data_IF_511122020419
#
_entry.id   IF_511122020419
#
_cell.length_a   1.000
_cell.length_b   1.000
_cell.length_c   1.000
_cell.angle_alpha   90.00
_cell.angle_beta   90.00
_cell.angle_gamma   90.00
#
_symmetry.space_group_name_H-M   'P 1'
#
loop_
_entity.id
_entity.type
_entity.pdbx_description
1 polymer ?
#
# COMPACT_ATOMS: atom_id res chain seq x y z
N UNK A 1 3.35 17.34 -15.70
CA UNK A 1 2.28 17.62 -14.25
C UNK A 1 2.87 17.76 -13.16
N UNK A 2 3.37 18.68 -12.42
CA UNK A 2 3.44 18.68 -10.74
C UNK A 2 2.82 17.62 -9.74
N UNK A 3 3.45 16.83 -9.03
CA UNK A 3 3.25 16.08 -8.13
C UNK A 3 2.02 16.41 -7.30
N UNK A 4 0.74 15.22 -7.59
CA UNK A 4 -0.14 15.98 -6.32
C UNK A 4 -0.23 15.44 -5.12
N UNK A 5 0.15 16.39 -4.19
CA UNK A 5 0.35 15.94 -2.59
C UNK A 5 -0.77 15.16 -2.39
N UNK A 6 -2.18 15.54 -2.69
CA UNK A 6 -2.97 14.21 -2.42
C UNK A 6 -3.12 13.06 -2.49
N UNK A 7 -2.31 12.39 -3.47
CA UNK A 7 -1.97 11.28 -3.53
C UNK A 7 -0.99 10.35 -2.54
N UNK A 8 -0.48 10.88 -1.80
CA UNK A 8 0.30 10.81 -0.69
C UNK A 8 -0.10 10.55 0.80
N UNK A 9 0.28 9.53 1.52
CA UNK A 9 -0.06 8.94 3.16
C UNK A 9 1.01 9.00 3.59
N UNK A 10 2.49 9.13 3.03
CA UNK A 10 3.29 9.81 3.86
C UNK A 10 4.15 10.53 3.20
N UNK A 11 4.37 11.61 3.90
CA UNK A 11 4.83 13.21 3.64
C UNK A 11 6.43 12.51 2.85
N UNK A 12 7.10 11.78 3.66
CA UNK A 12 8.58 11.36 3.11
C UNK A 12 8.72 10.84 1.73
N UNK A 13 7.62 9.62 1.24
CA UNK A 13 7.63 9.24 -0.34
C UNK A 13 7.50 10.34 -1.04
N UNK A 14 6.15 11.56 -0.68
CA UNK A 14 6.37 13.00 -1.78
C UNK A 14 7.51 13.08 -1.45
N UNK A 15 7.97 13.83 -0.32
CA UNK A 15 9.21 14.85 -0.69
C UNK A 15 10.45 13.84 -1.28
N UNK A 16 10.36 12.45 -1.31
CA UNK A 16 11.73 11.66 -2.96
C UNK A 16 11.08 12.24 -3.81
N UNK A 17 9.81 11.78 -4.43
CA UNK A 17 9.39 11.53 -5.12
C UNK A 17 9.43 13.19 -6.47
N UNK A 18 8.69 13.95 -5.20
CA UNK A 18 9.11 15.60 -5.52
C UNK A 18 10.62 15.63 -5.67
N UNK A 19 11.34 15.45 -5.06
CA UNK A 19 13.08 16.12 -5.39
C UNK A 19 13.37 15.04 -6.64
N UNK A 20 13.13 13.89 -7.24
CA UNK A 20 13.50 12.96 -8.04
C UNK A 20 12.66 13.99 -9.52
N UNK A 21 11.45 14.02 -9.66
CA UNK A 21 10.94 14.69 -11.08
C UNK A 21 11.11 15.98 -11.05
N UNK A 22 11.71 17.06 -9.52
CA UNK A 22 11.96 18.20 -10.36
C UNK A 22 13.51 18.30 -10.64
N UNK A 23 14.37 17.44 -10.15
CA UNK A 23 15.66 16.86 -10.65
C UNK A 23 15.54 16.53 -12.21
N UNK A 24 14.61 15.55 -12.49
CA UNK A 24 14.62 15.23 -13.67
C UNK A 24 14.29 16.50 -14.75
N UNK A 25 13.29 17.05 -13.89
CA UNK A 25 12.69 18.41 -14.93
C UNK A 25 13.80 19.84 -15.22
N UNK A 26 14.52 19.71 -13.78
CA UNK A 26 15.46 20.43 -14.17
C UNK A 26 16.90 20.28 -13.74
N UNK A 27 17.78 20.38 -14.18
CA UNK A 27 19.24 20.13 -14.34
C UNK A 27 19.79 20.37 -13.24
N UNK A 28 19.55 22.11 -12.78
CA UNK A 28 19.80 23.09 -11.64
C UNK A 28 19.35 22.37 -10.12
N UNK A 29 18.14 21.79 -10.34
CA UNK A 29 17.42 21.52 -9.45
C UNK A 29 18.24 20.84 -8.06
N UNK A 30 18.39 20.99 -6.85
CA UNK A 30 19.68 20.62 -5.64
C UNK A 30 18.76 20.48 -4.65
N UNK A 31 19.22 20.04 -3.30
CA UNK A 31 19.34 20.14 -2.10
C UNK A 31 19.50 21.63 -1.51
N UNK A 32 20.98 22.04 -1.93
CA UNK A 32 21.02 23.67 -2.05
C UNK A 32 19.98 24.62 -2.67
N UNK A 33 19.47 24.45 -4.10
CA UNK A 33 18.96 25.09 -4.17
C UNK A 33 17.64 24.83 -4.02
N UNK A 34 16.43 23.90 -3.24
CA UNK A 34 15.90 23.96 -2.50
C UNK A 34 15.87 25.10 -0.72
N UNK A 35 17.05 24.56 -0.46
CA UNK A 35 17.16 25.64 0.73
C UNK A 35 17.32 26.84 0.47
N UNK A 36 17.73 27.10 -0.61
CA UNK A 36 17.62 28.57 -0.68
C UNK A 36 16.60 29.24 -0.64
N UNK A 37 15.55 28.44 -1.41
CA UNK A 37 14.49 29.01 -1.74
C UNK A 37 13.68 28.85 -0.60
N UNK A 38 14.04 27.94 0.34
CA UNK A 38 12.78 27.74 1.71
C UNK A 38 13.48 28.55 2.51
N UNK A 39 14.29 29.67 2.40
CA UNK A 39 15.12 29.95 3.47
C UNK A 39 15.68 29.79 4.44
N UNK A 40 16.24 28.50 4.13
CA UNK A 40 16.94 27.27 5.31
C UNK A 40 18.78 27.70 4.27
N UNK A 41 19.40 27.89 5.93
CA UNK A 41 21.38 28.04 5.71
C UNK A 41 21.84 27.05 5.41
N UNK A 42 21.35 25.35 5.78
CA UNK A 42 21.87 24.69 5.88
C UNK A 42 21.05 24.10 4.64
N UNK A 43 21.61 23.37 3.32
CA UNK A 43 21.02 21.99 2.39
C UNK A 43 20.93 20.36 2.75
N UNK A 44 21.39 20.22 4.46
CA UNK A 44 21.16 18.98 5.00
C UNK A 44 19.64 18.30 5.47
N UNK A 45 19.23 19.15 5.85
CA UNK A 45 18.23 18.72 5.96
C UNK A 45 16.94 18.12 5.35
N UNK A 46 16.68 18.52 4.47
CA UNK A 46 16.03 17.75 3.49
C UNK A 46 16.46 16.40 3.13
N UNK A 47 17.94 15.89 2.54
CA UNK A 47 17.70 14.55 2.40
C UNK A 47 17.95 14.32 3.36
N UNK A 48 18.48 14.21 5.05
CA UNK A 48 18.39 13.99 5.95
C UNK A 48 16.76 13.27 6.24
N UNK A 49 15.91 14.19 5.99
CA UNK A 49 13.97 13.41 5.98
C UNK A 49 13.93 12.57 5.41
N UNK A 50 14.40 12.88 4.34
CA UNK A 50 14.42 11.67 2.81
C UNK A 50 14.74 10.46 3.09
N UNK A 51 15.50 10.57 3.88
CA UNK A 51 16.52 9.00 4.65
C UNK A 51 16.38 8.86 5.84
N UNK A 52 15.08 9.53 6.47
CA UNK A 52 14.83 9.23 7.59
C UNK A 52 16.18 9.80 9.36
N UNK A 53 16.73 10.08 8.50
CA UNK A 53 17.74 10.40 9.86
C UNK A 53 17.41 11.31 10.42
N UNK A 54 16.32 12.21 10.11
CA UNK A 54 15.13 12.95 11.06
C UNK A 54 14.26 13.27 10.65
N UNK A 55 12.74 13.61 11.50
CA UNK A 55 11.83 14.40 11.45
C UNK A 55 11.89 15.29 10.88
N UNK A 56 10.49 16.00 10.44
CA UNK A 56 10.24 16.86 10.07
C UNK A 56 8.98 18.06 11.22
N UNK A 57 10.15 18.28 12.26
CA UNK A 57 9.49 19.06 13.10
C UNK A 57 8.48 20.34 12.75
N UNK A 58 7.36 20.79 13.53
CA UNK A 58 6.54 21.83 12.97
C UNK A 58 7.19 23.29 12.50
N UNK A 59 8.32 23.57 13.11
CA UNK A 59 9.41 24.92 13.36
C UNK A 59 9.71 24.95 12.01
N UNK A 60 9.97 24.11 11.16
CA UNK A 60 10.37 23.72 9.25
C UNK A 60 9.16 23.72 8.52
N UNK A 61 7.60 23.61 9.04
CA UNK A 61 6.77 22.92 7.57
C UNK A 61 6.17 24.23 7.15
N UNK A 62 6.37 25.61 7.69
CA UNK A 62 6.65 26.57 6.54
C UNK A 62 7.50 27.20 5.72
N UNK A 63 8.31 26.63 5.94
CA UNK A 63 9.74 26.94 4.94
C UNK A 63 10.04 25.98 4.00
N UNK A 64 9.05 24.32 4.02
CA UNK A 64 9.31 23.15 3.34
C UNK A 64 8.11 23.58 2.53
N UNK A 65 6.44 24.70 2.86
CA UNK A 65 5.27 24.97 2.25
C UNK A 65 5.88 26.06 0.86
N UNK A 66 6.83 26.89 1.82
CA UNK A 66 7.43 28.02 0.80
C UNK A 66 8.33 27.29 -0.29
N UNK A 67 9.34 26.78 -0.24
CA UNK A 67 10.11 25.80 -0.83
C UNK A 67 9.41 24.79 -1.60
N UNK A 68 8.44 24.13 -1.26
CA UNK A 68 7.64 23.24 -2.45
C UNK A 68 6.62 24.34 -3.39
N UNK A 69 6.38 25.21 -2.76
CA UNK A 69 5.52 26.21 -3.69
C UNK A 69 4.18 25.92 -3.65
N UNK A 70 3.75 24.92 -2.27
CA UNK A 70 2.37 24.94 -1.62
C UNK A 70 1.79 26.11 -1.46
N UNK A 71 0.47 25.88 -2.29
CA UNK A 71 -0.70 26.79 -1.75
C UNK A 71 -1.07 26.52 -0.24
N UNK A 72 -2.31 27.39 0.40
CA UNK A 72 -2.46 27.67 1.71
C UNK A 72 -3.22 26.49 2.09
N UNK A 73 -4.24 25.75 0.62
CA UNK A 73 -5.00 24.17 1.19
C UNK A 73 -4.31 23.70 1.23
N UNK A 74 -2.85 23.26 0.27
CA UNK A 74 -2.00 21.86 0.15
C UNK A 74 -1.08 22.20 1.58
N UNK A 75 -0.86 23.46 2.14
CA UNK A 75 -0.13 23.96 3.38
C UNK A 75 -0.62 23.24 4.26
N UNK A 76 -2.15 23.04 4.96
CA UNK A 76 -2.76 22.37 5.66
C UNK A 76 -2.81 20.85 5.55
N UNK A 77 -3.37 20.81 4.24
CA UNK A 77 -3.17 19.31 3.87
C UNK A 77 -1.12 18.45 4.54
N UNK A 78 -0.48 19.15 4.11
CA UNK A 78 1.33 18.67 4.40
C UNK A 78 1.54 18.77 5.79
N UNK A 79 0.54 19.54 6.15
CA UNK A 79 1.19 19.65 7.80
C UNK A 79 -0.01 18.28 8.68
N UNK A 80 -0.90 17.79 8.01
CA UNK A 80 -1.83 17.03 8.28
C UNK A 80 -1.13 15.43 7.89
N UNK A 81 -0.61 15.71 7.07
CA UNK A 81 -0.08 14.78 6.57
C UNK A 81 1.38 14.59 7.38
N UNK A 82 2.31 15.07 7.99
CA UNK A 82 3.46 15.16 8.43
C UNK A 82 3.09 14.80 10.26
N UNK A 83 1.83 15.13 10.33
CA UNK A 83 1.50 14.52 11.62
C UNK A 83 0.98 13.29 11.55
N UNK A 84 0.09 12.66 10.67
CA UNK A 84 -0.21 11.44 10.24
C UNK A 84 0.61 10.57 10.35
N UNK A 85 1.87 10.91 9.40
CA UNK A 85 3.19 9.76 9.45
C UNK A 85 3.80 9.75 10.45
N UNK A 86 3.25 10.40 11.59
CA UNK A 86 4.32 10.49 12.96
C UNK A 86 3.42 9.94 14.02
N UNK A 87 2.19 10.00 13.91
CA UNK A 87 1.23 9.48 14.66
C UNK A 87 1.40 7.76 14.90
N UNK A 88 1.23 7.43 16.21
CA UNK A 88 1.62 6.25 16.40
C UNK A 88 0.16 5.15 16.81
N UNK A 89 -0.04 6.04 17.43
CA UNK A 89 -1.67 5.18 18.23
C UNK A 89 -2.88 5.06 16.96
N UNK A 90 -3.23 4.38 16.94
CA UNK A 90 -4.24 3.93 15.74
C UNK A 90 -5.71 5.08 16.20
N UNK A 91 -5.92 5.50 17.22
CA UNK A 91 -7.58 6.38 17.24
C UNK A 91 -7.28 7.63 16.56
N UNK A 92 -6.12 8.57 17.33
CA UNK A 92 -5.14 9.67 17.04
C UNK A 92 -5.15 9.60 15.80
N UNK A 93 -4.61 8.68 14.88
CA UNK A 93 -4.16 8.27 13.35
C UNK A 93 -5.99 8.49 12.73
N UNK A 94 -6.89 7.78 12.90
CA UNK A 94 -8.36 7.81 12.61
C UNK A 94 -8.64 9.52 12.07
N UNK A 95 -8.71 9.82 13.49
CA UNK A 95 -9.20 11.28 13.70
C UNK A 95 -8.30 12.32 12.27
N UNK A 96 -7.13 11.99 12.27
CA UNK A 96 -5.61 12.54 11.22
C UNK A 96 -6.19 12.64 10.02
N UNK A 97 -6.82 11.10 9.62
CA UNK A 97 -6.96 11.13 8.62
C UNK A 97 -8.49 11.28 8.02
N UNK A 98 -9.24 11.70 8.99
CA UNK A 98 -10.34 12.30 8.63
C UNK A 98 -10.06 13.95 8.57
N UNK A 99 -9.31 14.35 9.45
CA UNK A 99 -9.20 15.93 8.94
C UNK A 99 -8.54 15.96 8.00
N UNK A 100 -7.47 15.28 6.92
CA UNK A 100 -6.91 14.96 5.47
C UNK A 100 -7.85 15.09 4.98
N UNK A 101 -8.55 14.35 5.09
CA UNK A 101 -9.90 13.83 4.00
C UNK A 101 -10.51 15.17 3.44
N UNK A 102 -11.00 16.29 4.31
CA UNK A 102 -11.70 17.45 3.99
C UNK A 102 -10.65 17.98 2.75
N UNK A 103 -9.81 18.02 2.84
CA UNK A 103 -8.70 18.69 1.56
C UNK A 103 -8.62 18.02 0.34
N UNK A 104 -9.03 16.84 0.57
CA UNK A 104 -8.51 15.96 -0.48
C UNK A 104 -10.08 16.35 -1.92
N UNK A 105 -9.26 16.21 -2.70
CA UNK A 105 -10.29 16.52 -4.35
C UNK A 105 -11.14 15.16 -4.06
N UNK A 106 -12.27 15.16 -4.88
CA UNK A 106 -13.73 14.35 -4.84
C UNK A 106 -13.42 13.42 -5.44
N UNK A 107 -12.67 13.52 -6.94
CA UNK A 107 -12.03 12.22 -6.92
C UNK A 107 -11.15 11.47 -6.39
N UNK A 108 -10.18 11.93 -5.70
CA UNK A 108 -9.15 11.36 -5.09
C UNK A 108 -10.04 10.96 -3.69
N UNK A 109 -10.85 11.09 -3.05
CA UNK A 109 -11.86 11.02 -2.36
C UNK A 109 -12.46 9.41 -2.29
N UNK A 110 -13.16 9.56 -3.84
CA UNK A 110 -13.62 8.12 -4.49
C UNK A 110 -12.51 7.62 -4.10
N UNK A 111 -11.35 7.64 -5.15
CA UNK A 111 -10.65 6.44 -5.18
C UNK A 111 -9.94 5.98 -3.88
N UNK A 112 -9.65 7.01 -2.90
CA UNK A 112 -9.27 6.11 -1.48
C UNK A 112 -10.59 4.92 -0.71
N UNK A 113 -12.08 5.33 -1.42
CA UNK A 113 -12.98 4.79 -0.72
C UNK A 113 -12.59 3.51 -1.18
N UNK A 114 -12.48 3.81 -2.61
CA UNK A 114 -12.91 2.59 -3.45
C UNK A 114 -12.01 1.41 -3.22
N UNK A 115 -10.40 1.74 -2.66
CA UNK A 115 -9.30 1.08 -2.85
C UNK A 115 -9.51 0.68 -1.21
N UNK A 116 -10.11 1.44 0.04
CA UNK A 116 -10.36 0.92 1.41
C UNK A 116 -11.30 0.07 1.13
N UNK A 117 -12.63 -0.23 0.53
CA UNK A 117 -13.38 -0.90 0.09
C UNK A 117 -12.78 -2.17 -0.09
N UNK A 118 -11.82 -2.36 -1.30
CA UNK A 118 -11.46 -3.08 -1.83
C UNK A 118 -10.43 -4.03 -0.94
N UNK A 119 -9.50 -3.35 -0.19
CA UNK A 119 -8.81 -3.87 0.90
C UNK A 119 -9.39 -4.05 2.66
N UNK A 120 -10.62 -3.55 2.56
CA UNK A 120 -11.37 -3.84 3.49
C UNK A 120 -11.69 -5.72 3.84
N UNK A 121 -11.89 -6.12 3.45
CA UNK A 121 -11.44 -7.98 3.44
C UNK A 121 -10.89 -8.75 2.71
N UNK A 122 -10.03 -9.60 2.81
CA UNK A 122 -9.19 -10.22 2.32
C UNK A 122 -9.69 -10.99 1.17
N UNK A 123 -11.31 -11.20 1.36
CA UNK A 123 -12.17 -11.80 0.41
C UNK A 123 -12.29 -11.36 -1.48
N UNK A 124 -11.96 -9.78 -1.24
CA UNK A 124 -12.78 -8.95 -2.12
C UNK A 124 -11.31 -8.99 -2.88
N UNK A 125 -10.00 -9.13 -2.70
CA UNK A 125 -8.91 -9.52 -3.43
C UNK A 125 -8.68 -10.78 -4.29
N UNK A 126 -9.04 -12.02 -3.21
CA UNK A 126 -8.68 -12.96 -3.58
C UNK A 126 -10.08 -13.67 -4.49
N UNK A 127 -10.98 -13.13 -4.63
CA UNK A 127 -12.36 -13.07 -5.79
C UNK A 127 -11.62 -12.55 -7.03
N UNK A 128 -11.60 -11.20 -6.75
CA UNK A 128 -10.97 -10.88 -8.24
C UNK A 128 -10.08 -11.03 -8.61
N UNK A 129 -8.89 -12.07 -8.22
CA UNK A 129 -7.85 -12.80 -8.94
C UNK A 129 -8.87 -13.94 -9.01
N UNK A 130 -9.78 -15.14 -8.56
CA UNK A 130 -10.31 -15.79 -8.96
C UNK A 130 -10.90 -16.14 -10.11
N UNK A 131 -11.74 -14.37 -10.41
CA UNK A 131 -12.61 -14.39 -11.20
C UNK A 131 -11.48 -14.34 -12.89
N UNK A 132 -10.23 -14.04 -12.73
CA UNK A 132 -8.89 -14.44 -13.97
C UNK A 132 -9.51 -15.76 -14.35
N UNK A 133 -9.52 -16.77 -13.28
CA UNK A 133 -9.34 -18.18 -13.62
C UNK A 133 -10.31 -18.66 -13.43
N UNK A 134 -11.83 -18.51 -12.81
CA UNK A 134 -12.80 -18.96 -13.08
C UNK A 134 -14.21 -18.92 -13.67
N UNK A 135 -14.43 -19.40 -14.97
CA UNK A 135 -15.61 -18.26 -15.38
C UNK A 135 -16.89 -18.45 -14.78
N UNK A 136 -17.26 -17.26 -14.11
CA UNK A 136 -18.66 -17.23 -13.80
C UNK A 136 -20.16 -16.64 -14.14
N UNK A 137 -21.03 -17.06 -13.97
CA UNK A 137 -22.02 -16.10 -14.87
C UNK A 137 -22.71 -15.55 -13.81
N UNK A 138 -24.04 -16.40 -13.09
CA UNK A 138 -24.67 -16.00 -12.40
C UNK A 138 -25.01 -17.28 -10.95
N UNK A 139 -23.99 -18.19 -11.00
CA UNK A 139 -23.53 -19.09 -10.24
C UNK A 139 -22.24 -19.22 -9.95
N UNK A 140 -22.27 -18.64 -8.15
CA UNK A 140 -21.42 -18.43 -7.44
C UNK A 140 -20.84 -19.68 -6.51
N UNK A 141 -21.71 -20.89 -6.80
CA UNK A 141 -21.29 -21.79 -6.16
C UNK A 141 -20.17 -22.21 -6.67
N UNK A 142 -19.77 -22.18 -7.66
CA UNK A 142 -18.34 -22.67 -8.26
C UNK A 142 -17.51 -21.86 -7.12
N UNK A 143 -17.68 -20.58 -7.36
CA UNK A 143 -16.72 -19.81 -7.20
C UNK A 143 -16.20 -20.22 -5.40
N UNK A 144 -17.31 -20.33 -4.51
CA UNK A 144 -17.66 -20.82 -3.67
C UNK A 144 -16.39 -22.27 -2.81
N UNK A 145 -17.01 -22.82 -3.77
CA UNK A 145 -16.01 -24.16 -3.71
C UNK A 145 -14.64 -24.15 -4.56
N UNK A 146 -14.50 -23.11 -4.81
CA UNK A 146 -13.12 -22.99 -5.48
C UNK A 146 -12.41 -22.19 -4.53
N UNK A 147 -12.73 -21.35 -3.97
CA UNK A 147 -12.21 -20.63 -2.65
C UNK A 147 -11.63 -21.52 -2.06
N UNK A 148 -10.18 -21.07 -0.57
CA UNK A 148 -9.97 -21.88 0.32
C UNK A 148 -9.38 -20.70 1.29
N UNK A 149 -10.43 -20.53 2.51
CA UNK A 149 -11.52 -20.78 2.73
C UNK A 149 -12.42 -20.59 1.96
N UNK A 150 -13.71 -21.35 2.46
CA UNK A 150 -15.00 -20.45 1.53
C UNK A 150 -15.40 -19.80 1.92
N UNK A 151 -15.66 -18.36 1.49
CA UNK A 151 -16.30 -17.17 2.28
C UNK A 151 -17.77 -17.42 2.59
N UNK A 152 -18.78 -18.30 2.36
CA UNK A 152 -19.70 -18.21 1.62
C UNK A 152 -20.57 -17.30 0.50
N UNK A 153 -21.37 -18.18 -0.15
CA UNK A 153 -22.24 -17.18 -1.39
C UNK A 153 -22.86 -15.76 -0.46
N UNK A 154 -23.14 -15.53 0.32
CA UNK A 154 -23.41 -13.83 1.08
C UNK A 154 -22.49 -12.91 0.53
N UNK A 155 -21.45 -13.57 1.09
CA UNK A 155 -19.70 -12.58 1.17
C UNK A 155 -19.45 -12.72 -0.69
N UNK A 156 -19.41 -13.51 -0.94
CA UNK A 156 -19.09 -13.44 -2.63
C UNK A 156 -19.96 -12.33 -3.09
N UNK A 157 -21.28 -12.82 -2.56
CA UNK A 157 -22.00 -11.81 -3.39
C UNK A 157 -22.29 -9.84 -3.13
N UNK A 158 -21.58 -9.94 -2.03
CA UNK A 158 -21.34 -8.72 -1.91
C UNK A 158 -19.83 -8.19 -2.18
N UNK A 159 -19.19 -9.10 -2.32
CA UNK A 159 -17.64 -8.62 -2.78
C UNK A 159 -18.11 -8.48 -4.48
N UNK A 160 -18.73 -9.30 -5.30
CA UNK A 160 -18.66 -9.03 -7.12
C UNK A 160 -19.25 -8.05 -7.05
N UNK A 161 -20.74 -7.24 -6.13
CA UNK A 161 -20.94 -6.29 -6.52
C UNK A 161 -20.09 -4.84 -6.23
N UNK A 162 -19.40 -4.97 -5.02
CA UNK A 162 -18.42 -4.32 -5.14
C UNK A 162 -17.63 -3.86 -6.06
N UNK A 163 -16.75 -4.83 -6.82
CA UNK A 163 -15.95 -4.84 -7.89
C UNK A 163 -16.70 -4.18 -8.77
N UNK A 164 -17.97 -4.49 -9.19
CA UNK A 164 -18.64 -4.41 -10.37
C UNK A 164 -18.68 -2.59 -10.15
N UNK A 165 -19.69 -2.45 -9.27
CA UNK A 165 -19.51 -0.87 -8.49
C UNK A 165 -18.04 0.08 -8.39
N UNK A 166 -16.88 -0.49 -8.31
CA UNK A 166 -15.73 -0.22 -8.56
C UNK A 166 -15.29 0.11 -9.99
N UNK A 167 -15.77 -0.52 -11.40
CA UNK A 167 -15.90 -0.98 -12.65
C UNK A 167 -14.44 -1.93 -12.56
N UNK A 168 -14.24 -2.58 -11.37
CA UNK A 168 -12.89 -3.68 -11.84
C UNK A 168 -13.53 -5.10 -11.92
N UNK A 169 -14.98 -5.33 -12.01
CA UNK A 169 -15.16 -6.56 -13.03
C UNK A 169 -16.85 -5.96 -13.81
N UNK A 170 -16.36 -6.21 -14.61
CA UNK A 170 -17.57 -6.19 -16.01
C UNK A 170 -18.45 -7.59 -16.54
N UNK A 171 -19.37 -7.43 -16.86
CA UNK A 171 -19.98 -8.49 -17.36
C UNK A 171 -19.80 -8.80 -18.99
N UNK A 172 -19.48 -9.43 -19.72
CA UNK A 172 -19.44 -9.84 -20.70
C UNK A 172 -20.48 -9.66 -21.53
N UNK A 173 -20.82 -9.97 -22.88
CA UNK A 173 -22.16 -9.71 -23.83
C UNK A 173 -22.53 -10.90 -23.59
N UNK A 174 -22.03 -12.16 -23.41
CA UNK A 174 -22.32 -13.33 -22.90
C UNK A 174 -22.91 -13.93 -21.28
N UNK A 175 -22.50 -12.66 -20.52
CA UNK A 175 -23.06 -12.67 -19.24
C UNK A 175 -21.39 -12.73 -18.30
N UNK A 176 -20.87 -13.24 -18.63
CA UNK A 176 -19.85 -13.84 -17.35
C UNK A 176 -19.34 -12.82 -16.87
N UNK A 177 -18.93 -12.66 -15.99
CA UNK A 177 -17.82 -12.04 -15.06
C UNK A 177 -16.09 -11.77 -15.76
N UNK A 178 -16.38 -10.67 -15.94
CA UNK A 178 -14.41 -10.55 -16.72
C UNK A 178 -14.21 -9.33 -15.58
N UNK A 179 -13.18 -9.65 -14.97
CA UNK A 179 -12.24 -8.94 -14.73
C UNK A 179 -11.28 -7.51 -15.36
N UNK A 180 -11.43 -6.44 -15.36
CA UNK A 180 -10.63 -5.41 -16.06
C UNK A 180 -9.52 -5.46 -15.45
N UNK A 181 -8.08 -5.67 -16.38
CA UNK A 181 -7.08 -5.48 -16.01
C UNK A 181 -6.63 -4.15 -15.18
N UNK A 182 -6.43 -3.84 -14.50
CA UNK A 182 -5.92 -3.17 -14.05
C UNK A 182 -4.64 -3.04 -12.71
N UNK A 183 -3.78 -2.78 -13.60
CA UNK A 183 -2.62 -3.08 -12.25
C UNK A 183 -3.29 -2.76 -11.05
N UNK A 184 -2.97 -4.22 -10.27
CA UNK A 184 -3.08 -4.36 -9.23
C UNK A 184 -3.23 -2.77 -8.14
N UNK A 185 -4.44 -2.04 -7.80
CA UNK A 185 -4.83 -1.10 -7.33
C UNK A 185 -3.75 -0.38 -6.19
N UNK A 186 -2.95 0.13 -6.20
CA UNK A 186 -1.64 0.52 -5.37
C UNK A 186 -2.65 0.57 -4.22
N UNK A 187 -2.15 -0.19 -2.81
CA UNK A 187 -1.91 -0.30 -1.75
C UNK A 187 -1.21 1.10 -0.74
N UNK A 188 -0.47 1.37 -1.48
CA UNK A 188 0.38 2.43 -0.62
C UNK A 188 -0.47 3.48 0.10
N UNK A 189 -1.44 4.43 -0.77
CA UNK A 189 -1.95 5.47 -0.16
C UNK A 189 -3.07 5.08 0.72
N UNK A 190 -3.36 3.74 1.30
CA UNK A 190 -4.35 3.13 2.01
C UNK A 190 -4.11 3.52 3.72
N UNK A 191 -3.20 3.97 3.70
CA UNK A 191 -2.93 4.54 5.09
C UNK A 191 -2.34 3.00 5.93
N UNK A 192 -1.45 3.57 7.13
CA UNK A 192 -1.08 2.28 7.95
C UNK A 192 -1.58 1.32 8.26
N UNK A 193 -3.13 1.94 8.60
CA UNK A 193 -3.95 0.95 9.95
C UNK A 193 -4.72 0.11 8.77
N UNK A 194 -4.93 0.43 7.77
CA UNK A 194 -5.73 -0.39 6.66
C UNK A 194 -5.24 -1.98 6.54
N UNK A 195 -3.49 -0.78 5.58
CA UNK A 195 -2.58 -2.00 5.64
C UNK A 195 -2.71 -3.22 6.76
N UNK A 196 -2.26 -2.77 7.73
CA UNK A 196 -2.11 -3.39 8.95
C UNK A 196 -3.43 -4.34 9.27
N UNK A 197 -4.57 -4.17 9.31
CA UNK A 197 -6.00 -4.99 9.51
C UNK A 197 -5.87 -5.82 8.28
N UNK A 198 -5.42 -5.75 7.43
CA UNK A 198 -5.81 -6.60 6.08
C UNK A 198 -4.60 -7.30 5.69
N UNK A 199 -3.46 -6.68 6.43
CA UNK A 199 -2.18 -7.69 6.49
C UNK A 199 -2.79 -8.92 7.62
N UNK A 200 -3.00 -8.37 8.82
CA UNK A 200 -3.29 -9.07 10.31
C UNK A 200 -4.14 -10.61 9.47
N UNK A 201 -5.22 -10.25 8.29
CA UNK A 201 -6.26 -10.60 7.98
C UNK A 201 -5.97 -11.87 7.15
N UNK A 202 -4.92 -12.00 6.63
CA UNK A 202 -3.95 -12.49 5.50
C UNK A 202 -3.32 -13.38 6.59
N UNK A 203 -2.54 -13.01 7.55
CA UNK A 203 -2.05 -14.07 9.02
C UNK A 203 -3.07 -15.13 8.99
N UNK A 204 -4.24 -14.55 9.41
CA UNK A 204 -4.94 -15.64 10.15
C UNK A 204 -5.32 -16.60 9.20
N UNK A 205 -5.44 -16.43 7.63
CA UNK A 205 -5.57 -17.42 6.70
C UNK A 205 -3.88 -17.96 6.45
N UNK A 206 -2.85 -17.24 7.02
CA UNK A 206 -1.45 -18.56 6.82
C UNK A 206 -1.48 -19.28 8.20
N UNK A 207 -1.85 -18.84 9.03
CA UNK A 207 -2.03 -19.57 10.42
C UNK A 207 -3.18 -20.95 10.33
N UNK A 208 -4.26 -20.78 9.55
CA UNK A 208 -4.77 -21.62 9.31
C UNK A 208 -4.76 -22.79 7.96
N UNK A 209 -3.65 -22.10 7.77
CA UNK A 209 -2.92 -22.98 6.58
C UNK A 209 -2.69 -24.47 6.73
N UNK A 210 -2.22 -24.75 8.00
CA UNK A 210 -2.01 -26.12 8.36
C UNK A 210 -2.85 -26.69 7.99
N UNK A 211 -4.30 -26.30 8.60
CA UNK A 211 -5.29 -27.48 8.85
C UNK A 211 -6.14 -27.70 7.56
N UNK A 212 -5.93 -26.49 6.64
CA UNK A 212 -6.39 -26.54 5.18
C UNK A 212 -5.54 -27.11 4.42
N UNK A 213 -4.64 -27.43 4.05
CA UNK A 213 -3.66 -27.78 3.11
C UNK A 213 -2.84 -28.54 3.43
N UNK A 214 -2.57 -29.95 2.44
CA UNK A 214 -1.25 -30.89 3.07
C UNK A 214 -0.12 -30.51 2.83
N UNK A 215 0.86 -31.02 3.44
CA UNK A 215 2.61 -30.26 3.61
C UNK A 215 2.74 -30.20 2.05
N UNK A 216 2.67 -30.77 1.04
CA UNK A 216 3.19 -30.60 -0.20
C UNK A 216 2.56 -29.31 -0.96
N UNK A 217 1.39 -29.44 -0.32
CA UNK A 217 0.51 -28.33 -1.09
C UNK A 217 0.70 -26.71 -0.79
N UNK A 218 1.46 -26.44 0.27
CA UNK A 218 1.83 -25.32 1.41
C UNK A 218 3.46 -25.35 1.64
N UNK A 219 3.69 -24.06 1.59
CA UNK A 219 4.99 -23.56 1.72
C UNK A 219 5.15 -22.72 2.95
N UNK A 220 5.45 -23.38 4.32
CA UNK A 220 5.64 -22.49 5.29
C UNK A 220 6.80 -23.02 5.85
N UNK A 221 7.76 -21.94 6.16
CA UNK A 221 9.30 -22.10 7.18
C UNK A 221 9.02 -21.02 8.13
N UNK A 222 9.84 -21.42 9.39
CA UNK A 222 10.35 -20.24 10.36
C UNK A 222 11.43 -20.96 11.10
N UNK A 223 12.28 -19.70 11.20
CA UNK A 223 13.49 -19.68 11.87
C UNK A 223 13.66 -18.80 12.88
N UNK A 224 14.24 -18.83 14.19
CA UNK A 224 14.02 -17.49 14.83
C UNK A 224 16.17 -17.60 14.68
N UNK A 225 16.41 -16.34 14.65
CA UNK A 225 17.96 -16.28 14.48
C UNK A 225 18.48 -15.03 15.39
N UNK A 226 19.76 -15.14 16.48
CA UNK A 226 20.48 -14.51 16.82
C UNK A 226 21.35 -13.82 15.92
N UNK A 227 21.57 -12.45 15.52
CA UNK A 227 22.14 -11.92 14.46
C UNK A 227 22.16 -10.57 14.50
N UNK A 228 23.44 -9.59 14.21
CA UNK A 228 23.72 -8.37 14.34
C UNK A 228 22.77 -7.46 13.88
N UNK A 229 22.74 -6.64 14.13
CA UNK A 229 21.95 -5.23 13.70
C UNK A 229 22.14 -5.07 12.07
N UNK A 230 23.68 -5.22 11.65
CA UNK A 230 23.71 -5.36 10.29
C UNK A 230 23.20 -5.97 9.44
N UNK A 231 23.73 -7.51 9.82
CA UNK A 231 23.04 -8.34 9.23
C UNK A 231 21.79 -8.72 8.90
N UNK A 232 20.48 -7.88 10.14
CA UNK A 232 19.27 -8.46 10.16
C UNK A 232 18.86 -7.07 8.83
N UNK A 233 19.03 -5.64 8.49
CA UNK A 233 19.35 -4.69 7.62
C UNK A 233 19.63 -5.62 6.22
N UNK A 234 20.83 -6.08 6.18
CA UNK A 234 20.74 -6.90 5.31
C UNK A 234 19.60 -7.72 4.35
N UNK A 235 19.17 -8.56 5.54
CA UNK A 235 17.83 -9.26 5.69
C UNK A 235 16.43 -9.12 5.17
N UNK A 236 16.51 -7.96 5.70
CA UNK A 236 15.60 -6.78 4.96
C UNK A 236 15.19 -6.13 3.88
N UNK A 237 16.75 -5.67 3.36
CA UNK A 237 16.72 -5.65 1.93
C UNK A 237 16.35 -6.85 0.45
N UNK A 238 17.15 -7.90 1.06
CA UNK A 238 17.35 -9.34 0.62
C UNK A 238 15.82 -9.50 0.31
N UNK A 239 14.42 -9.45 1.32
CA UNK A 239 13.41 -9.91 1.63
C UNK A 239 12.03 -8.72 0.59
N UNK A 240 12.75 -7.30 0.52
CA UNK A 240 11.63 -6.18 -0.36
C UNK A 240 12.27 -6.92 -1.84
N UNK A 241 13.94 -6.83 -1.89
CA UNK A 241 14.34 -7.51 -3.47
C UNK A 241 13.58 -9.24 -4.11
N UNK A 242 13.52 -9.86 -3.07
CA UNK A 242 12.31 -10.63 -3.54
C UNK A 242 10.78 -10.72 -4.00
N UNK A 243 10.75 -10.22 -2.94
CA UNK A 243 9.04 -9.29 -3.00
C UNK A 243 8.87 -8.74 -4.37
N UNK A 244 9.82 -8.21 -4.57
CA UNK A 244 9.65 -7.04 -6.08
C UNK A 244 9.83 -8.23 -7.26
N UNK A 245 10.52 -9.05 -7.23
CA UNK A 245 11.02 -10.15 -7.98
C UNK A 245 9.88 -10.79 -8.51
N UNK A 246 8.87 -11.49 -7.42
CA UNK A 246 8.17 -12.48 -7.56
C UNK A 246 6.81 -11.91 -8.07
N UNK A 247 6.05 -10.25 -7.57
CA UNK A 247 5.47 -9.67 -8.03
C UNK A 247 5.76 -9.93 -9.59
N UNK A 248 6.73 -9.06 -9.93
CA UNK A 248 7.37 -8.58 -11.45
C UNK A 248 7.01 -9.77 -12.38
N UNK A 249 7.87 -11.22 -11.69
CA UNK A 249 7.44 -12.05 -12.45
C UNK A 249 5.68 -12.53 -12.80
N UNK A 250 4.96 -12.81 -12.10
CA UNK A 250 3.56 -12.85 -11.71
C UNK A 250 2.51 -11.60 -12.58
N UNK A 251 3.54 -10.76 -12.80
CA UNK A 251 2.70 -9.52 -13.64
C UNK A 251 2.99 -10.17 -15.60
N UNK A 252 4.25 -10.41 -15.70
CA UNK A 252 4.55 -11.18 -16.76
C UNK A 252 4.10 -12.16 -17.49
N UNK A 253 3.46 -13.40 -16.27
CA UNK A 253 3.25 -14.59 -17.10
C UNK A 253 1.77 -14.69 -17.63
N UNK A 254 1.54 -15.72 -18.70
CA UNK A 254 -0.03 -15.37 -19.50
C UNK A 254 -1.11 -16.61 -17.92
N UNK A 255 -2.04 -16.05 -18.13
CA UNK A 255 -3.46 -16.50 -17.33
C UNK A 255 -3.67 -18.36 -17.61
N UNK A 256 -2.78 -19.23 -17.95
CA UNK A 256 -3.24 -20.72 -17.95
C UNK A 256 -3.00 -21.33 -17.02
N UNK A 257 -3.40 -21.90 -16.83
CA UNK A 257 -3.81 -23.32 -15.74
C UNK A 257 -3.46 -22.63 -13.93
N UNK A 258 -4.02 -21.45 -14.27
CA UNK A 258 -3.10 -21.06 -12.98
C UNK A 258 -4.09 -21.38 -11.79
N UNK A 259 -3.51 -21.14 -10.56
CA UNK A 259 -3.94 -20.66 -9.10
C UNK A 259 -4.13 -19.74 -8.48
N UNK A 260 -4.94 -19.22 -7.72
CA UNK A 260 -4.50 -17.96 -6.60
C UNK A 260 -4.03 -18.28 -5.49
N UNK A 261 -2.53 -17.59 -5.08
CA UNK A 261 -2.02 -17.97 -4.14
C UNK A 261 -2.15 -16.83 -3.36
N UNK A 262 -1.65 -16.70 -1.93
CA UNK A 262 -1.44 -16.17 -1.23
C UNK A 262 0.22 -15.99 -0.77
N UNK A 263 0.67 -15.17 -0.58
CA UNK A 263 2.41 -14.89 0.03
C UNK A 263 2.48 -14.15 0.98
N UNK A 264 3.06 -14.69 1.90
CA UNK A 264 3.39 -13.15 3.74
C UNK A 264 4.85 -13.87 3.90
N UNK A 265 5.23 -12.36 3.53
CA UNK A 265 6.69 -12.27 3.78
C UNK A 265 6.90 -11.59 5.37
N UNK A 266 7.56 -11.82 6.45
CA UNK A 266 7.80 -11.74 7.33
C UNK A 266 8.88 -11.66 8.33
N UNK A 267 9.53 -10.54 9.01
CA UNK A 267 10.56 -10.38 9.32
C UNK A 267 10.65 -9.10 10.61
N UNK A 268 10.40 -9.47 11.68
CA UNK A 268 10.31 -8.83 12.95
C UNK A 268 11.01 -9.27 14.14
N UNK A 269 11.34 -8.42 14.67
CA UNK A 269 12.15 -8.40 16.11
C UNK A 269 11.13 -9.28 16.99
N UNK A 270 11.85 -10.28 17.72
CA UNK A 270 11.22 -10.87 19.19
C UNK A 270 11.62 -10.51 20.28
N UNK A 271 13.26 -10.04 20.31
CA UNK A 271 13.42 -8.76 21.35
C UNK A 271 14.35 -7.73 21.45
N UNK A 272 14.50 -6.85 21.81
CA UNK A 272 14.83 -5.84 22.12
C UNK A 272 16.44 -5.97 21.11
N UNK A 273 17.16 -4.63 21.33
CA UNK A 273 18.76 -4.75 20.70
C UNK A 273 19.34 -4.75 21.94
N UNK A 274 20.20 -5.60 22.12
CA UNK A 274 20.89 -5.45 23.43
C UNK A 274 22.48 -4.63 23.32
N UNK A 275 22.24 -3.43 24.14
CA UNK A 275 23.22 -2.39 23.62
C UNK A 275 24.51 -2.85 23.39
#
# INVERSE_FOLDING_TARGET
MLLDIYGYMDYRIFLRDYYAKRKASKSYFSYRHFARKAGFTSSGLYPNIVKGLRNLSPKYLPKFAIGLGLSARETEYFRLLVDYTHCTNDGSRSELFAAMSVYLPDRVKRLFRSQRQFYSCWENVVIYQALHIVRIKDDFRTLATFLRPNPGLVRIRKSINLLESMGLVVRSEDGYLCPIHSNLMGGEELGADLIRQFQSSLLDLGKTAYERFPKDSRYQISETLAISATLAEHFRERLRDLHHEIVQQALQEPLTGQVVLQINLQLFPVSEVSP
#
